data_IF_874500858347
#
_entry.id   IF_874500858347
#
_cell.length_a   1.000
_cell.length_b   1.000
_cell.length_c   1.000
_cell.angle_alpha   90.00
_cell.angle_beta   90.00
_cell.angle_gamma   90.00
#
_symmetry.space_group_name_H-M   'P 1'
#
loop_
_entity.id
_entity.type
_entity.pdbx_description
1 polymer ?
#
# COMPACT_ATOMS: atom_id res chain seq x y z
N UNK A 1 2.89 15.52 2.53
CA UNK A 1 2.96 14.11 2.99
C UNK A 1 2.44 12.91 2.81
N UNK A 2 3.22 11.64 1.71
CA UNK A 2 3.01 10.92 1.35
C UNK A 2 2.41 9.35 2.52
N UNK A 3 1.46 8.87 2.34
CA UNK A 3 0.18 7.98 3.50
C UNK A 3 0.39 6.69 2.58
N UNK A 4 0.63 5.28 3.32
CA UNK A 4 1.09 3.91 2.80
C UNK A 4 0.05 3.16 3.80
N UNK A 5 -1.39 2.94 3.16
CA UNK A 5 -2.01 1.88 4.01
C UNK A 5 -1.72 0.49 3.23
N UNK A 6 -1.26 -0.25 4.14
CA UNK A 6 -1.12 -1.80 3.31
C UNK A 6 -1.81 -2.73 3.64
N UNK A 7 -3.01 -3.71 2.89
CA UNK A 7 -3.90 -4.13 3.66
C UNK A 7 -3.67 -5.45 3.49
N UNK A 8 -3.36 -5.83 4.43
CA UNK A 8 -2.61 -7.50 4.91
C UNK A 8 -3.77 -8.58 5.23
N UNK A 9 -3.39 -9.81 5.55
CA UNK A 9 -4.27 -10.60 6.56
C UNK A 9 -3.02 -11.69 6.44
N UNK A 10 -3.31 -11.98 7.97
CA UNK A 10 -2.21 -13.02 8.79
C UNK A 10 -2.49 -14.41 7.80
N UNK A 11 -3.68 -14.53 7.53
CA UNK A 11 -3.82 -16.29 6.46
C UNK A 11 -3.29 -16.16 5.21
N UNK A 12 -2.26 -14.90 4.75
CA UNK A 12 -2.06 -14.75 3.40
C UNK A 12 -0.43 -15.23 3.50
N UNK A 13 0.16 -15.66 3.15
CA UNK A 13 1.72 -16.41 3.06
C UNK A 13 2.19 -15.67 1.94
N UNK A 14 1.78 -14.42 1.51
CA UNK A 14 2.26 -13.68 0.67
C UNK A 14 2.18 -12.03 1.06
N UNK A 15 1.41 -11.94 2.34
CA UNK A 15 1.63 -10.57 3.10
C UNK A 15 2.76 -9.77 3.80
N UNK A 16 3.63 -11.02 4.12
CA UNK A 16 5.01 -10.57 4.88
C UNK A 16 6.07 -9.77 3.71
N UNK A 17 5.56 -10.45 2.19
CA UNK A 17 6.78 -9.38 1.58
C UNK A 17 6.08 -8.10 1.00
N UNK A 18 4.97 -7.88 0.97
CA UNK A 18 4.24 -6.82 0.54
C UNK A 18 4.65 -6.32 1.81
N UNK A 19 4.49 -6.63 3.43
CA UNK A 19 4.78 -4.97 3.86
C UNK A 19 6.13 -5.03 3.89
N UNK A 20 7.65 -5.63 4.07
CA UNK A 20 8.86 -5.80 3.96
C UNK A 20 9.16 -4.31 2.59
N UNK A 21 8.63 -4.87 1.82
CA UNK A 21 8.84 -3.84 0.26
C UNK A 21 8.36 -2.17 0.98
N UNK A 22 7.07 -2.16 1.03
CA UNK A 22 6.64 -0.87 2.15
C UNK A 22 7.50 -0.43 2.96
N UNK A 23 7.74 -0.94 3.92
CA UNK A 23 8.16 -0.93 5.10
C UNK A 23 9.87 -0.42 4.67
N UNK A 24 10.65 -0.45 4.03
CA UNK A 24 11.60 -0.47 3.55
C UNK A 24 11.34 0.93 2.38
N UNK A 25 10.48 1.24 1.33
CA UNK A 25 10.47 2.38 0.72
C UNK A 25 9.99 3.47 1.53
N UNK A 26 9.10 3.17 2.78
CA UNK A 26 8.65 3.91 3.74
C UNK A 26 9.96 4.55 4.22
N UNK A 27 11.02 4.03 4.98
CA UNK A 27 12.40 4.41 5.54
C UNK A 27 12.87 4.77 4.14
N UNK A 28 13.59 4.27 3.19
CA UNK A 28 14.16 5.19 2.35
C UNK A 28 13.44 6.67 1.97
N UNK A 29 12.20 6.51 2.01
CA UNK A 29 11.53 7.70 1.26
C UNK A 29 11.14 8.72 2.09
N UNK A 30 10.91 8.33 3.59
CA UNK A 30 10.73 8.82 4.72
C UNK A 30 9.41 9.23 4.49
N UNK A 31 8.27 8.42 4.50
CA UNK A 31 7.18 8.96 4.25
C UNK A 31 6.24 7.54 5.03
N UNK A 32 4.93 7.81 5.60
CA UNK A 32 4.43 6.99 6.64
C UNK A 32 3.84 6.04 6.23
N UNK A 33 4.15 4.42 6.05
CA UNK A 33 3.65 2.93 6.52
C UNK A 33 2.43 3.19 7.41
N UNK A 34 1.50 2.38 7.43
CA UNK A 34 0.17 1.85 8.08
C UNK A 34 -0.04 0.44 7.58
N UNK A 35 0.11 -0.82 8.37
CA UNK A 35 -0.98 -2.13 8.10
C UNK A 35 -2.25 -2.06 8.72
N UNK A 36 -2.72 -2.46 7.61
CA UNK A 36 -4.22 -2.81 8.40
C UNK A 36 -4.94 -4.21 8.16
N UNK A 37 -4.52 -4.88 8.95
CA UNK A 37 -5.21 -6.14 9.02
C UNK A 37 -6.16 -6.76 8.58
N UNK A 38 -7.10 -6.83 7.77
CA UNK A 38 -8.42 -7.24 7.49
C UNK A 38 -9.03 -8.35 8.22
N UNK A 39 -8.33 -8.79 8.82
CA UNK A 39 -8.97 -9.79 10.06
C UNK A 39 -9.68 -8.72 11.00
N UNK A 40 -9.26 -7.81 11.09
CA UNK A 40 -9.96 -6.73 12.30
C UNK A 40 -11.06 -6.36 11.57
N UNK A 41 -12.34 -5.94 12.37
CA UNK A 41 -13.32 -5.12 12.01
C UNK A 41 -12.96 -4.04 11.46
N UNK A 42 -12.27 -3.16 11.69
CA UNK A 42 -11.41 -1.64 11.54
C UNK A 42 -10.45 -2.02 9.89
N UNK A 43 -10.11 -3.15 10.16
CA UNK A 43 -9.04 -3.35 9.04
C UNK A 43 -10.14 -3.60 7.78
N UNK A 44 -11.05 -4.41 7.86
CA UNK A 44 -12.02 -4.96 7.06
C UNK A 44 -12.64 -3.74 6.23
N UNK A 45 -13.33 -2.99 7.56
CA UNK A 45 -14.27 -1.89 7.22
C UNK A 45 -13.47 -0.62 6.23
N UNK A 46 -11.90 -0.49 6.88
CA UNK A 46 -11.88 0.12 5.69
C UNK A 46 -10.89 -0.42 4.36
N UNK A 47 -11.01 -1.79 4.63
CA UNK A 47 -10.79 -2.23 2.44
C UNK A 47 -11.75 -2.30 2.25
N UNK A 48 -12.92 -2.27 2.18
CA UNK A 48 -14.61 -2.37 1.96
C UNK A 48 -15.01 -0.84 1.53
N UNK A 49 -14.27 0.08 2.33
CA UNK A 49 -14.64 1.65 1.93
C UNK A 49 -13.51 1.97 0.97
N UNK A 50 -12.38 1.20 0.48
CA UNK A 50 -11.98 1.66 -0.74
C UNK A 50 -12.26 0.39 -1.75
N UNK A 51 -12.80 -0.25 -1.43
CA UNK A 51 -13.45 -1.49 -2.34
C UNK A 51 -12.67 -2.90 -2.15
N UNK A 52 -11.98 -2.94 -1.79
CA UNK A 52 -10.91 -3.48 -1.70
C UNK A 52 -11.43 -5.02 -1.20
N UNK A 53 -11.36 -5.54 -2.08
CA UNK A 53 -11.87 -6.95 -2.83
C UNK A 53 -10.71 -8.28 -2.23
N UNK A 54 -9.74 -7.71 -2.18
CA UNK A 54 -8.50 -9.13 -2.21
C UNK A 54 -7.12 -8.10 -1.65
N UNK A 55 -6.34 -9.30 -1.09
CA UNK A 55 -4.94 -9.38 -0.28
C UNK A 55 -4.34 -9.71 -0.51
N UNK A 56 -2.76 -9.24 -0.96
CA UNK A 56 -1.85 -7.91 -0.24
C UNK A 56 -2.87 -6.70 -1.23
N UNK A 57 -2.84 -5.45 -0.81
CA UNK A 57 -3.62 -4.32 -1.67
C UNK A 57 -2.61 -3.19 -0.77
N UNK A 58 -2.38 -2.31 -1.70
CA UNK A 58 -1.77 -1.01 -1.19
C UNK A 58 -2.65 0.38 -1.87
N UNK A 59 -2.77 1.04 -0.74
CA UNK A 59 -3.55 2.48 -1.36
C UNK A 59 -2.75 3.49 -0.89
N UNK A 60 -2.22 4.32 -1.36
CA UNK A 60 -1.46 5.56 -1.47
C UNK A 60 -2.00 7.10 -1.45
N UNK A 61 -1.74 7.85 -0.47
CA UNK A 61 -2.45 8.81 -0.65
C UNK A 61 -3.75 8.94 -0.15
N UNK A 62 -4.89 8.01 -0.26
CA UNK A 62 -5.74 7.20 -0.21
C UNK A 62 -6.83 7.81 -1.48
N UNK A 63 -6.10 7.38 -2.34
CA UNK A 63 -5.87 8.34 -3.92
C UNK A 63 -5.37 7.05 -4.76
N UNK A 64 -4.50 6.34 -4.76
CA UNK A 64 -4.04 5.16 -5.41
C UNK A 64 -4.25 4.17 -4.58
N UNK A 65 -5.01 2.56 -5.59
CA UNK A 65 -5.01 1.57 -5.22
C UNK A 65 -4.16 0.38 -6.27
N UNK A 66 -3.50 -0.04 -4.98
CA UNK A 66 -2.50 -0.97 -6.08
C UNK A 66 -3.28 -2.16 -5.20
N UNK A 67 -3.82 -3.43 -6.00
CA UNK A 67 -3.92 -4.62 -5.61
C UNK A 67 -3.29 -5.51 -5.93
N UNK A 68 -2.68 -6.72 -5.33
CA UNK A 68 -1.56 -7.38 -5.25
C UNK A 68 -0.26 -6.91 -4.61
N UNK A 69 0.91 -8.31 -4.76
CA UNK A 69 2.45 -7.40 -3.80
C UNK A 69 2.68 -6.68 -4.83
N UNK A 70 2.84 -5.42 -3.84
CA UNK A 70 3.78 -4.02 -5.11
C UNK A 70 5.35 -4.54 -5.37
N UNK A 71 5.62 -4.23 -6.50
CA UNK A 71 7.56 -4.50 -6.84
C UNK A 71 8.09 -3.66 -6.05
N UNK A 72 9.24 -4.12 -5.62
CA UNK A 72 9.82 -2.08 -4.72
C UNK A 72 10.62 -1.44 -5.79
N UNK A 73 10.69 -1.52 -6.76
CA UNK A 73 10.94 -0.42 -8.08
C UNK A 73 9.85 0.20 -8.32
N UNK A 74 9.01 -0.06 -8.50
CA UNK A 74 7.74 0.51 -9.20
C UNK A 74 6.89 1.19 -7.95
N UNK A 75 6.91 0.85 -6.87
CA UNK A 75 6.50 1.44 -5.30
C UNK A 75 7.14 2.63 -5.47
N UNK A 76 8.78 2.29 -4.98
CA UNK A 76 9.96 3.49 -4.89
C UNK A 76 9.43 4.49 -5.80
N UNK A 77 9.52 4.44 -7.07
CA UNK A 77 8.96 5.66 -8.36
C UNK A 77 8.09 6.15 -8.21
N UNK A 78 7.18 5.53 -7.32
CA UNK A 78 5.83 5.93 -7.63
C UNK A 78 5.41 6.95 -6.08
N UNK A 79 6.43 6.18 -5.50
CA UNK A 79 6.37 7.47 -4.27
C UNK A 79 6.74 8.72 -4.20
N UNK A 80 8.48 8.47 -5.13
CA UNK A 80 9.30 9.63 -5.50
C UNK A 80 8.60 10.77 -6.45
N UNK A 81 7.85 10.32 -7.29
CA UNK A 81 6.94 10.32 -8.35
C UNK A 81 5.61 11.57 -7.73
N UNK A 82 4.71 11.01 -6.68
CA UNK A 82 4.12 11.59 -5.88
C UNK A 82 4.75 12.61 -4.84
N UNK A 83 5.81 12.17 -4.27
CA UNK A 83 6.77 13.13 -3.52
C UNK A 83 6.62 14.57 -4.57
N UNK A 84 7.22 14.47 -6.02
CA UNK A 84 7.85 15.03 -6.70
C UNK A 84 6.95 16.29 -7.60
N UNK A 85 5.20 15.64 -7.68
CA UNK A 85 4.47 15.89 -8.57
C UNK A 85 4.01 15.64 -10.02
N UNK A 86 4.67 14.53 -10.39
CA UNK A 86 4.26 14.23 -11.30
C UNK A 86 3.13 12.81 -11.58
N UNK A 87 1.71 13.04 -12.12
CA UNK A 87 0.56 12.37 -11.96
C UNK A 87 0.81 10.83 -13.39
N UNK A 88 0.87 9.76 -12.82
CA UNK A 88 0.46 8.72 -13.95
C UNK A 88 -0.68 8.48 -13.41
N UNK A 89 -1.46 8.46 -14.84
CA UNK A 89 -2.49 7.73 -15.15
C UNK A 89 -2.29 6.38 -15.46
N UNK A 90 -2.92 5.18 -15.45
CA UNK A 90 -2.89 4.09 -15.52
C UNK A 90 -2.90 3.77 -16.88
N UNK A 91 -1.70 3.45 -17.40
CA UNK A 91 -2.47 2.48 -18.93
C UNK A 91 -3.21 1.37 -18.92
#
# INVERSE_FOLDING_TARGET
MVMMKLFTSPTCPYCPKAEKVVSKVAKEEGVLAMNFPVNTDEGMKEALKFGIRGVPALVINDKYLILGVPDEGELRELIRKLKGGEEYGAS
#
